data_IF_245792050307
#
_entry.id   IF_245792050307
#
_cell.length_a   1.000
_cell.length_b   1.000
_cell.length_c   1.000
_cell.angle_alpha   90.00
_cell.angle_beta   90.00
_cell.angle_gamma   90.00
#
_symmetry.space_group_name_H-M   'P 1'
#
loop_
_entity.id
_entity.type
_entity.pdbx_description
1 polymer ?
#
# COMPACT_ATOMS: atom_id res chain seq x y z
N UNK A 1 4.29 -1.97 -10.41
CA UNK A 1 4.42 -2.72 -11.29
C UNK A 1 5.64 -3.56 -11.43
N UNK A 2 5.64 -4.25 -10.93
CA UNK A 2 6.70 -5.31 -10.75
C UNK A 2 7.53 -5.97 -11.92
N UNK A 3 8.80 -5.50 -12.02
CA UNK A 3 9.14 -5.82 -13.36
C UNK A 3 9.87 -7.50 -13.05
N UNK A 4 10.32 -7.96 -14.26
CA UNK A 4 11.23 -8.96 -14.31
C UNK A 4 12.57 -8.88 -15.08
N UNK A 5 13.79 -8.56 -14.19
CA UNK A 5 14.81 -8.40 -15.23
C UNK A 5 15.70 -9.92 -15.06
N UNK A 6 16.74 -10.41 -16.03
CA UNK A 6 17.55 -11.14 -16.22
C UNK A 6 19.07 -11.05 -16.73
N UNK A 7 19.25 -11.25 -15.91
CA UNK A 7 20.71 -11.92 -15.62
C UNK A 7 21.72 -12.79 -16.37
N UNK A 8 22.10 -12.96 -17.07
CA UNK A 8 23.17 -13.87 -18.11
C UNK A 8 24.67 -14.02 -17.17
N UNK A 9 24.58 -15.31 -16.98
CA UNK A 9 25.62 -15.53 -16.25
C UNK A 9 26.56 -17.06 -17.14
N UNK A 10 26.18 -16.56 -18.43
CA UNK A 10 26.90 -18.14 -19.39
C UNK A 10 27.65 -18.18 -19.62
N UNK A 11 28.81 -17.15 -19.61
CA UNK A 11 30.12 -17.37 -19.76
C UNK A 11 31.01 -17.55 -18.11
N UNK A 12 32.05 -18.43 -18.80
CA UNK A 12 32.76 -18.97 -17.36
C UNK A 12 33.26 -17.67 -16.36
N UNK A 13 33.52 -16.74 -16.93
CA UNK A 13 33.74 -15.50 -16.11
C UNK A 13 32.41 -14.85 -15.39
N UNK A 14 31.60 -14.66 -16.12
CA UNK A 14 30.18 -14.19 -15.52
C UNK A 14 29.58 -15.36 -14.64
N UNK A 15 29.86 -16.36 -14.72
CA UNK A 15 29.52 -17.51 -13.66
C UNK A 15 30.30 -17.64 -11.76
N UNK A 16 31.54 -17.32 -11.98
CA UNK A 16 32.42 -16.63 -11.22
C UNK A 16 32.03 -15.52 -10.56
N UNK A 17 31.71 -14.50 -11.43
CA UNK A 17 31.15 -13.26 -10.44
C UNK A 17 29.81 -13.57 -9.90
N UNK A 18 28.89 -14.57 -10.57
CA UNK A 18 27.34 -14.77 -10.08
C UNK A 18 27.81 -15.23 -8.39
N UNK A 19 28.71 -16.53 -8.87
CA UNK A 19 29.16 -17.24 -7.50
C UNK A 19 29.44 -16.60 -6.33
N UNK A 20 30.45 -15.41 -6.72
CA UNK A 20 30.90 -14.46 -5.56
C UNK A 20 30.04 -13.27 -5.03
N UNK A 21 29.30 -12.70 -6.29
CA UNK A 21 28.94 -11.47 -5.71
C UNK A 21 27.52 -11.05 -5.85
N UNK A 22 26.73 -12.66 -6.32
CA UNK A 22 25.26 -12.96 -5.95
C UNK A 22 24.88 -13.66 -5.29
N UNK A 23 25.45 -14.95 -5.20
CA UNK A 23 25.30 -16.34 -3.85
C UNK A 23 26.43 -16.08 -2.80
N UNK A 24 27.38 -15.71 -2.84
CA UNK A 24 28.26 -15.44 -1.93
C UNK A 24 28.09 -14.36 -1.12
N UNK A 25 27.90 -13.00 -1.72
CA UNK A 25 27.67 -11.87 -1.39
C UNK A 25 28.94 -11.52 -1.09
N UNK A 26 28.83 -10.10 -0.60
CA UNK A 26 29.89 -9.19 -0.04
C UNK A 26 29.79 -8.99 1.75
N UNK A 27 30.66 -8.23 2.01
CA UNK A 27 30.77 -8.13 3.93
C UNK A 27 29.73 -6.31 3.64
N UNK A 28 29.00 -6.24 4.56
CA UNK A 28 28.23 -5.13 4.63
C UNK A 28 29.73 -3.62 4.88
N UNK A 29 30.72 -4.20 5.55
CA UNK A 29 31.90 -3.26 6.10
C UNK A 29 32.37 -2.90 4.68
N UNK A 30 32.16 -3.64 3.63
CA UNK A 30 33.21 -3.02 2.65
C UNK A 30 32.51 -1.83 1.49
N UNK A 31 31.16 -1.64 1.85
CA UNK A 31 30.49 -0.49 1.51
C UNK A 31 31.06 0.65 2.24
N UNK A 32 31.04 0.73 2.98
CA UNK A 32 30.45 1.59 4.49
C UNK A 32 31.41 3.48 4.32
N UNK A 33 32.51 3.00 3.08
CA UNK A 33 33.18 4.39 2.73
C UNK A 33 32.47 4.62 1.04
N UNK A 34 31.49 4.42 0.60
CA UNK A 34 30.46 4.40 -0.59
C UNK A 34 29.05 4.59 -0.06
N UNK A 35 28.70 3.85 0.75
CA UNK A 35 27.19 4.46 1.22
C UNK A 35 27.20 4.33 2.57
N UNK A 36 25.77 5.23 3.13
CA UNK A 36 25.64 5.37 4.20
C UNK A 36 24.95 4.46 4.93
N UNK A 37 24.80 4.07 6.39
CA UNK A 37 24.27 3.26 7.64
C UNK A 37 23.28 2.33 7.28
N UNK A 38 22.38 3.58 6.50
CA UNK A 38 21.06 3.36 5.81
C UNK A 38 20.60 2.54 4.74
N UNK A 39 21.89 3.16 3.68
CA UNK A 39 21.81 2.46 2.90
C UNK A 39 22.36 1.17 2.55
N UNK A 40 23.71 1.21 2.97
CA UNK A 40 24.08 -0.66 3.57
C UNK A 40 23.29 -1.31 4.62
N UNK A 41 22.32 -0.80 5.23
CA UNK A 41 21.26 -1.77 5.85
C UNK A 41 20.26 -2.00 4.83
N UNK A 42 19.59 -1.20 3.86
CA UNK A 42 18.66 -1.45 2.87
C UNK A 42 19.08 -2.26 1.72
N UNK A 43 20.27 -2.24 1.58
CA UNK A 43 21.02 -3.46 0.90
C UNK A 43 21.52 -4.56 1.16
N UNK A 44 21.82 -4.84 2.70
CA UNK A 44 22.21 -6.00 3.41
C UNK A 44 20.99 -6.70 3.36
N UNK A 45 21.17 -8.21 3.12
CA UNK A 45 19.88 -9.20 3.07
C UNK A 45 20.25 -10.31 4.87
N UNK A 46 19.36 -9.65 5.03
CA UNK A 46 19.40 -10.16 6.56
C UNK A 46 19.44 -11.75 7.31
N UNK A 47 18.90 -12.64 6.03
CA UNK A 47 19.88 -14.11 6.38
C UNK A 47 21.20 -14.60 6.44
N UNK A 48 21.50 -13.84 5.13
CA UNK A 48 22.76 -14.08 4.84
C UNK A 48 23.65 -13.22 5.50
N UNK A 49 23.33 -11.52 6.34
CA UNK A 49 24.19 -10.73 6.72
C UNK A 49 25.06 -10.21 5.36
N UNK A 50 24.63 -10.66 4.45
CA UNK A 50 26.00 -10.42 3.36
C UNK A 50 24.69 -9.22 2.36
N UNK A 51 25.89 -7.96 1.26
CA UNK A 51 25.26 -7.26 0.38
C UNK A 51 25.55 -8.24 -0.85
N UNK A 52 24.52 -8.49 -1.60
CA UNK A 52 24.69 -8.93 -2.89
C UNK A 52 24.36 -8.28 -4.21
N UNK A 53 25.13 -8.02 -5.07
CA UNK A 53 25.07 -7.61 -6.13
C UNK A 53 25.11 -8.17 -7.52
N UNK A 54 24.96 -7.26 -8.38
CA UNK A 54 25.21 -7.43 -10.26
C UNK A 54 25.71 -6.35 -11.14
N UNK A 55 26.39 -6.23 -11.96
CA UNK A 55 27.24 -5.33 -12.46
C UNK A 55 26.60 -5.53 -14.26
N UNK A 56 26.30 -4.30 -14.80
CA UNK A 56 26.25 -4.22 -16.05
C UNK A 56 26.80 -2.92 -16.90
N UNK A 57 27.29 -3.28 -18.29
CA UNK A 57 27.49 -2.04 -18.92
C UNK A 57 26.65 -1.69 -19.81
N UNK A 58 25.49 -2.56 -19.47
CA UNK A 58 24.33 -2.31 -20.71
C UNK A 58 23.30 -1.17 -19.89
N UNK A 59 23.46 -0.21 -19.71
CA UNK A 59 22.24 0.85 -19.37
C UNK A 59 21.00 1.32 -19.93
N UNK A 60 20.73 0.38 -21.71
CA UNK A 60 19.97 1.08 -22.13
C UNK A 60 18.54 0.08 -21.54
N UNK A 61 19.15 -1.06 -20.80
CA UNK A 61 18.11 -1.62 -20.38
C UNK A 61 17.73 -1.76 -18.69
N UNK A 62 19.32 -1.57 -18.38
CA UNK A 62 19.60 -1.36 -16.16
C UNK A 62 18.48 -0.20 -16.10
N UNK A 63 18.45 0.71 -17.10
CA UNK A 63 17.33 2.20 -16.54
C UNK A 63 16.11 2.11 -16.21
N UNK A 64 15.66 0.92 -16.63
CA UNK A 64 13.69 0.41 -16.90
C UNK A 64 14.09 -0.82 -15.39
N UNK A 65 14.93 -1.35 -14.58
CA UNK A 65 15.02 -1.70 -13.38
C UNK A 65 14.94 -1.00 -12.16
N UNK A 66 13.49 -0.85 -11.90
CA UNK A 66 13.07 -0.64 -10.46
C UNK A 66 13.14 -1.41 -8.85
N UNK A 67 13.55 -0.72 -7.88
CA UNK A 67 13.88 -1.74 -6.53
C UNK A 67 12.04 -2.62 -6.37
N UNK A 68 11.89 -3.70 -6.27
CA UNK A 68 10.93 -4.69 -5.85
C UNK A 68 11.12 -5.35 -7.49
N UNK A 69 11.75 -5.46 -8.16
CA UNK A 69 11.75 -6.11 -9.97
C UNK A 69 12.30 -7.34 -9.61
N UNK A 70 12.03 -8.12 -10.01
CA UNK A 70 12.74 -9.85 -9.71
C UNK A 70 13.65 -9.98 -10.05
N UNK A 71 14.94 -10.61 -9.83
CA UNK A 71 16.22 -10.62 -10.89
C UNK A 71 16.23 -12.42 -11.00
N UNK A 72 16.40 -12.97 -12.14
CA UNK A 72 16.69 -14.22 -12.20
C UNK A 72 17.72 -14.21 -13.53
N UNK A 73 18.43 -15.20 -12.68
CA UNK A 73 19.79 -15.39 -12.82
C UNK A 73 19.63 -16.94 -14.17
N UNK A 74 20.31 -16.61 -15.07
CA UNK A 74 20.14 -17.54 -16.39
C UNK A 74 21.32 -18.19 -16.36
N UNK A 75 21.76 -19.25 -16.86
CA UNK A 75 22.54 -20.25 -17.37
C UNK A 75 22.69 -21.45 -17.94
N UNK A 76 22.70 -22.05 -18.67
CA UNK A 76 22.64 -22.88 -19.78
C UNK A 76 21.53 -23.81 -19.70
N UNK A 77 20.78 -22.77 -20.62
CA UNK A 77 19.16 -23.23 -20.92
C UNK A 77 18.28 -23.13 -19.63
N UNK A 78 18.64 -22.38 -18.67
CA UNK A 78 17.90 -22.72 -17.02
C UNK A 78 18.22 -21.23 -16.37
N UNK A 79 17.03 -21.15 -15.59
CA UNK A 79 17.54 -19.96 -14.41
C UNK A 79 17.46 -20.81 -12.88
N UNK A 80 18.87 -20.43 -12.23
CA UNK A 80 19.44 -21.24 -11.37
C UNK A 80 19.34 -20.79 -9.82
N UNK A 81 18.84 -19.09 -10.05
CA UNK A 81 18.47 -18.66 -9.08
C UNK A 81 17.44 -17.45 -9.42
N UNK A 82 16.43 -16.74 -8.60
CA UNK A 82 15.86 -15.82 -8.42
C UNK A 82 16.50 -14.95 -7.06
N UNK A 83 16.03 -13.66 -7.06
CA UNK A 83 16.07 -12.61 -6.17
C UNK A 83 14.92 -11.47 -6.28
N UNK A 84 15.41 -10.59 -5.31
CA UNK A 84 14.29 -9.17 -5.46
C UNK A 84 15.64 -8.30 -5.39
N UNK A 85 15.19 -7.17 -6.57
CA UNK A 85 15.76 -6.17 -6.96
C UNK A 85 15.90 -5.21 -5.86
N UNK A 86 16.60 -4.89 -4.80
CA UNK A 86 16.66 -3.82 -3.86
C UNK A 86 16.72 -2.37 -4.45
N UNK A 87 17.65 -2.61 -5.30
CA UNK A 87 17.85 -1.08 -5.57
C UNK A 87 18.65 -1.43 -7.51
N UNK A 88 18.98 -0.04 -7.89
CA UNK A 88 20.05 0.11 -8.89
C UNK A 88 20.60 1.45 -8.50
N UNK A 89 22.00 1.64 -8.86
CA UNK A 89 22.91 2.51 -8.63
C UNK A 89 23.98 2.68 -9.41
N UNK A 90 24.05 3.73 -10.02
CA UNK A 90 25.13 3.86 -11.13
C UNK A 90 26.52 4.47 -10.65
N UNK A 91 27.59 3.74 -10.25
CA UNK A 91 28.23 3.83 -9.22
C UNK A 91 29.99 3.38 -10.08
N UNK A 92 30.52 4.15 -10.38
CA UNK A 92 31.73 3.87 -11.01
C UNK A 92 32.90 3.35 -10.27
N UNK A 93 32.99 4.52 -8.82
CA UNK A 93 34.12 4.10 -8.15
C UNK A 93 33.85 2.66 -7.33
N UNK A 94 32.71 2.51 -6.54
CA UNK A 94 32.14 1.22 -6.45
C UNK A 94 32.57 -0.03 -7.20
N UNK A 95 32.11 0.17 -8.38
CA UNK A 95 32.52 -0.52 -9.92
C UNK A 95 33.59 -0.73 -9.79
N UNK A 96 34.67 -0.28 -9.64
CA UNK A 96 36.23 -0.41 -9.58
C UNK A 96 36.68 -0.79 -8.85
N UNK A 97 36.28 -0.35 -7.01
CA UNK A 97 36.35 -1.36 -5.73
C UNK A 97 36.34 -2.68 -6.09
N UNK A 98 34.93 -3.01 -6.51
CA UNK A 98 34.42 -4.82 -6.05
C UNK A 98 35.31 -5.33 -7.43
N UNK A 99 35.44 -4.73 -9.13
CA UNK A 99 35.55 -5.67 -9.91
C UNK A 99 37.05 -5.37 -10.57
N UNK A 100 37.93 -4.31 -10.38
CA UNK A 100 38.89 -4.01 -10.59
C UNK A 100 40.11 -5.14 -9.90
N UNK A 101 39.57 -6.22 -10.02
CA UNK A 101 40.70 -7.33 -9.11
C UNK A 101 41.17 -8.31 -9.97
N UNK A 102 42.42 -9.03 -9.70
CA UNK A 102 43.85 -9.82 -10.49
C UNK A 102 42.64 -10.78 -11.02
N UNK A 103 42.47 -11.15 -12.44
CA UNK A 103 41.79 -12.18 -12.87
C UNK A 103 40.55 -12.11 -13.43
N UNK A 104 39.69 -10.49 -12.72
CA UNK A 104 38.63 -10.15 -12.93
C UNK A 104 38.56 -10.10 -14.55
N UNK A 105 37.70 -9.89 -15.72
CA UNK A 105 38.04 -9.14 -17.17
C UNK A 105 37.65 -8.08 -17.14
N UNK A 106 37.80 -6.98 -16.13
CA UNK A 106 37.40 -5.38 -16.04
C UNK A 106 37.83 -4.67 -17.44
N UNK A 107 36.87 -3.93 -17.96
CA UNK A 107 37.21 -3.06 -19.12
C UNK A 107 36.89 -1.95 -18.75
N UNK A 108 37.96 -1.01 -18.81
CA UNK A 108 37.98 0.33 -18.54
C UNK A 108 36.55 1.27 -19.26
N UNK A 109 36.73 0.99 -20.57
CA UNK A 109 36.08 1.60 -22.09
C UNK A 109 34.83 0.80 -21.61
N UNK A 110 34.31 -0.55 -20.62
CA UNK A 110 32.69 -1.17 -20.34
C UNK A 110 32.74 -1.72 -19.02
N UNK A 111 32.82 -0.72 -18.58
CA UNK A 111 32.69 -0.68 -16.89
C UNK A 111 31.27 -1.35 -16.32
N UNK A 112 31.33 -2.44 -15.59
CA UNK A 112 29.72 -2.53 -15.11
C UNK A 112 29.33 -2.10 -14.01
N UNK A 113 29.79 -0.65 -14.41
CA UNK A 113 29.12 0.54 -13.07
C UNK A 113 27.73 0.59 -13.31
N UNK A 114 26.88 -0.27 -13.64
CA UNK A 114 25.72 -0.02 -13.66
C UNK A 114 24.91 -1.04 -12.49
N UNK A 115 25.16 -1.10 -11.52
CA UNK A 115 24.80 -1.93 -9.94
C UNK A 115 23.04 -2.19 -10.04
N UNK A 116 22.94 -3.71 -9.59
CA UNK A 116 21.64 -4.14 -9.03
C UNK A 116 22.02 -4.37 -8.12
N UNK A 117 21.10 -4.29 -6.85
CA UNK A 117 21.04 -4.69 -5.71
C UNK A 117 20.45 -5.72 -5.22
N UNK A 118 20.57 -6.95 -4.77
CA UNK A 118 19.72 -8.01 -4.69
C UNK A 118 19.47 -8.82 -3.25
N UNK A 119 18.47 -9.14 -2.86
CA UNK A 119 17.90 -9.64 -1.46
C UNK A 119 17.20 -11.15 -1.59
N UNK A 120 17.03 -11.32 -1.29
CA UNK A 120 16.39 -13.03 -0.59
C UNK A 120 17.06 -14.17 -1.99
N UNK A 121 17.83 -13.82 -2.28
CA UNK A 121 18.96 -15.04 -3.48
C UNK A 121 18.63 -16.46 -2.81
N UNK A 122 17.86 -17.19 -4.07
CA UNK A 122 17.02 -18.41 -3.79
C UNK A 122 17.78 -19.30 -4.98
N UNK A 123 18.17 -20.45 -4.63
CA UNK A 123 18.63 -21.34 -5.81
C UNK A 123 17.13 -21.90 -6.55
N UNK A 124 16.98 -21.68 -7.75
CA UNK A 124 15.89 -22.73 -8.27
C UNK A 124 16.57 -23.43 -9.88
N UNK A 125 15.68 -24.26 -9.96
CA UNK A 125 15.80 -24.91 -11.59
C UNK A 125 14.83 -25.04 -12.61
N UNK A 126 14.89 -23.94 -13.27
CA UNK A 126 13.36 -23.64 -14.01
C UNK A 126 13.93 -23.73 -15.43
N UNK A 127 13.48 -24.65 -15.87
CA UNK A 127 14.20 -24.07 -17.66
C UNK A 127 13.23 -23.14 -18.65
N UNK A 128 14.08 -22.88 -19.46
CA UNK A 128 14.23 -21.37 -19.94
C UNK A 128 12.21 -21.52 -21.02
N UNK A 129 11.92 -22.67 -21.21
CA UNK A 129 11.16 -22.66 -22.02
C UNK A 129 9.61 -22.31 -21.06
N UNK A 130 9.65 -23.07 -19.88
CA UNK A 130 8.72 -22.92 -19.08
C UNK A 130 8.24 -21.21 -18.12
N UNK A 131 9.79 -20.42 -18.29
CA UNK A 131 9.58 -19.01 -18.78
C UNK A 131 9.25 -18.07 -19.63
N UNK A 132 9.84 -18.97 -21.25
CA UNK A 132 9.51 -17.95 -22.13
C UNK A 132 7.93 -18.34 -21.93
N UNK A 133 6.74 -19.92 -21.65
CA UNK A 133 5.76 -19.73 -21.76
C UNK A 133 4.99 -18.43 -20.87
N UNK A 134 5.15 -18.65 -19.66
CA UNK A 134 4.90 -17.81 -18.54
C UNK A 134 4.87 -15.86 -18.50
N UNK A 135 5.87 -15.51 -19.76
CA UNK A 135 5.85 -14.29 -20.05
C UNK A 135 5.98 -14.10 -21.94
N UNK A 136 5.39 -15.31 -22.40
CA UNK A 136 4.63 -15.75 -23.44
C UNK A 136 5.75 -15.19 -24.76
N UNK A 137 7.08 -15.23 -24.63
CA UNK A 137 8.39 -15.36 -25.32
C UNK A 137 8.30 -16.76 -26.25
N UNK A 138 9.02 -16.59 -27.23
CA UNK A 138 9.08 -17.86 -28.31
C UNK A 138 9.32 -18.88 -27.30
N UNK A 139 9.49 -19.84 -27.62
CA UNK A 139 9.61 -20.83 -27.35
C UNK A 139 11.78 -21.43 -27.24
N UNK A 140 11.86 -21.10 -28.31
CA UNK A 140 13.02 -20.97 -28.09
C UNK A 140 13.64 -19.15 -28.53
N UNK A 141 13.48 -18.95 -27.62
CA UNK A 141 14.26 -17.41 -26.93
C UNK A 141 14.82 -17.94 -26.09
N UNK A 142 16.31 -17.48 -26.14
CA UNK A 142 17.67 -17.75 -25.24
C UNK A 142 18.06 -16.40 -24.71
N UNK A 143 17.90 -15.76 -23.75
CA UNK A 143 18.42 -14.81 -22.77
C UNK A 143 19.79 -14.35 -23.59
N UNK A 144 20.45 -13.39 -24.09
CA UNK A 144 21.14 -13.09 -24.25
C UNK A 144 21.91 -11.27 -23.30
N UNK A 145 22.74 -11.59 -23.11
CA UNK A 145 23.36 -10.02 -21.92
C UNK A 145 22.30 -10.03 -20.57
N UNK A 146 22.34 -8.42 -19.86
CA UNK A 146 21.77 -7.99 -18.98
C UNK A 146 20.31 -7.63 -19.84
N UNK A 147 19.00 -7.72 -19.34
CA UNK A 147 17.50 -7.05 -20.47
C UNK A 147 16.53 -7.46 -19.15
N UNK A 148 15.92 -6.63 -19.28
CA UNK A 148 14.87 -6.64 -18.48
C UNK A 148 13.23 -7.12 -19.71
N UNK A 149 12.31 -8.12 -18.88
CA UNK A 149 10.56 -8.46 -19.99
C UNK A 149 10.15 -6.66 -20.28
N UNK A 150 9.76 -6.68 -21.08
CA UNK A 150 8.85 -5.89 -21.50
C UNK A 150 7.54 -5.48 -20.79
N UNK A 151 7.40 -3.92 -20.34
CA UNK A 151 5.83 -4.20 -19.60
C UNK A 151 5.03 -4.76 -19.82
N UNK A 152 4.37 -4.62 -21.55
CA UNK A 152 3.61 -5.20 -22.16
C UNK A 152 3.31 -6.49 -21.63
N UNK A 153 4.27 -7.50 -21.74
CA UNK A 153 4.12 -8.58 -21.00
C UNK A 153 4.29 -9.26 -19.89
N UNK A 154 4.23 -8.11 -18.81
CA UNK A 154 4.47 -7.78 -17.34
C UNK A 154 2.77 -7.78 -16.79
N UNK A 155 2.38 -6.93 -17.56
CA UNK A 155 0.94 -6.59 -17.77
C UNK A 155 -0.07 -7.84 -18.50
N UNK A 156 0.13 -8.41 -19.35
CA UNK A 156 -0.16 -9.94 -19.70
C UNK A 156 -0.19 -11.02 -18.68
N UNK A 157 0.74 -10.65 -17.42
CA UNK A 157 0.92 -11.97 -16.56
C UNK A 157 0.19 -11.35 -15.48
N UNK A 158 0.49 -10.14 -14.89
CA UNK A 158 -0.65 -9.88 -14.00
C UNK A 158 -2.25 -9.56 -14.29
N UNK A 159 -2.53 -9.98 -15.85
CA UNK A 159 -4.35 -10.40 -16.24
C UNK A 159 -4.25 -11.75 -15.79
N UNK A 160 -3.10 -12.35 -15.49
CA UNK A 160 -3.73 -14.02 -15.17
C UNK A 160 -2.90 -14.46 -14.25
N UNK A 161 -2.81 -13.64 -13.37
CA UNK A 161 -2.40 -14.16 -11.91
C UNK A 161 -2.28 -12.99 -10.51
N UNK A 162 -2.35 -12.92 -9.36
CA UNK A 162 -2.74 -11.88 -8.04
C UNK A 162 -1.66 -11.10 -8.38
N UNK A 163 -0.29 -11.16 -8.82
CA UNK A 163 0.64 -10.97 -8.74
C UNK A 163 1.91 -11.43 -9.78
N UNK A 164 3.10 -10.45 -9.96
CA UNK A 164 3.70 -11.07 -10.64
C UNK A 164 5.15 -12.12 -9.81
N UNK A 165 4.93 -11.19 -8.55
CA UNK A 165 5.68 -12.35 -7.61
C UNK A 165 4.87 -13.71 -7.22
N UNK A 166 3.74 -13.58 -7.08
CA UNK A 166 3.11 -15.14 -7.17
C UNK A 166 2.75 -15.79 -8.54
N UNK A 167 3.20 -15.41 -9.48
CA UNK A 167 3.24 -15.85 -10.62
C UNK A 167 4.63 -16.60 -11.41
N UNK A 168 5.70 -16.04 -10.57
CA UNK A 168 6.90 -16.27 -10.62
C UNK A 168 7.42 -17.37 -9.60
N UNK A 169 6.68 -17.36 -8.55
CA UNK A 169 6.65 -18.30 -7.00
C UNK A 169 5.89 -19.29 -7.70
N UNK A 170 4.97 -19.39 -8.25
CA UNK A 170 4.38 -20.71 -8.70
C UNK A 170 5.23 -21.11 -9.53
N UNK A 171 5.84 -20.40 -10.59
CA UNK A 171 6.98 -21.14 -11.39
C UNK A 171 7.99 -21.93 -10.59
N UNK A 172 8.72 -21.23 -10.09
CA UNK A 172 10.18 -21.41 -9.36
C UNK A 172 10.08 -22.48 -8.10
N UNK A 173 8.71 -22.25 -6.98
CA UNK A 173 8.44 -22.93 -5.82
C UNK A 173 9.28 -22.27 -4.73
N UNK A 174 9.58 -20.95 -5.13
CA UNK A 174 10.37 -20.30 -3.93
C UNK A 174 10.40 -18.53 -4.20
N UNK A 175 10.22 -17.48 -3.01
CA UNK A 175 10.48 -16.62 -2.84
C UNK A 175 9.25 -15.91 -1.95
N UNK A 176 9.12 -14.44 -2.21
CA UNK A 176 8.13 -13.72 -1.76
C UNK A 176 6.56 -14.58 -2.35
N UNK A 177 5.51 -14.26 -1.45
CA UNK A 177 3.97 -14.24 -2.12
C UNK A 177 3.65 -12.69 -2.11
N UNK A 178 2.73 -11.83 -3.15
CA UNK A 178 2.51 -11.04 -2.93
C UNK A 178 1.02 -10.94 -2.58
N UNK A 179 0.01 -10.44 -1.48
CA UNK A 179 -1.50 -11.26 -1.33
C UNK A 179 -2.18 -9.64 -1.84
N UNK A 180 -3.12 -9.27 -2.94
CA UNK A 180 -3.61 -8.01 -2.75
C UNK A 180 -5.48 -8.41 -2.11
N UNK A 181 -5.61 -7.25 -1.28
CA UNK A 181 -7.36 -7.62 -0.85
C UNK A 181 -7.79 -6.27 -1.34
N UNK A 182 -9.50 -6.67 -2.30
CA UNK A 182 -9.46 -5.70 -2.94
C UNK A 182 -11.27 -5.56 -1.53
N UNK A 183 -11.96 -4.63 -1.74
CA UNK A 183 -13.46 -4.52 -1.23
C UNK A 183 -14.09 -5.89 -1.41
N UNK A 184 -14.59 -6.39 -2.45
CA UNK A 184 -14.72 -7.69 -2.43
C UNK A 184 -14.44 -8.76 -2.47
N UNK A 185 -13.22 -9.60 -2.10
CA UNK A 185 -12.69 -10.70 -1.51
C UNK A 185 -13.09 -10.66 -0.30
N UNK A 186 -12.70 -9.38 0.59
CA UNK A 186 -13.34 -9.49 2.09
C UNK A 186 -14.45 -9.51 2.31
N UNK A 187 -15.51 -9.55 1.37
CA UNK A 187 -16.89 -9.79 1.98
C UNK A 187 -17.60 -11.22 1.28
N UNK A 188 -15.93 -12.04 0.85
CA UNK A 188 -16.53 -13.49 1.10
C UNK A 188 -16.13 -14.24 2.30
N UNK A 189 -15.41 -13.64 3.68
CA UNK A 189 -15.32 -14.58 4.87
C UNK A 189 -16.61 -14.79 5.07
N UNK A 190 -16.35 -16.19 5.87
CA UNK A 190 -17.03 -17.47 6.21
C UNK A 190 -17.87 -16.74 7.61
N UNK A 191 -19.02 -17.25 7.68
CA UNK A 191 -20.09 -17.32 8.84
C UNK A 191 -19.11 -17.39 10.11
N UNK A 192 -18.28 -18.13 10.61
CA UNK A 192 -17.43 -18.49 11.71
C UNK A 192 -16.38 -17.60 11.57
N UNK A 193 -15.62 -16.40 10.63
CA UNK A 193 -14.72 -15.53 10.90
C UNK A 193 -15.65 -14.13 10.98
N UNK A 194 -16.41 -13.99 10.70
CA UNK A 194 -17.68 -13.24 11.07
C UNK A 194 -17.64 -12.75 12.53
N UNK A 195 -17.48 -14.10 13.37
CA UNK A 195 -18.23 -14.17 15.00
C UNK A 195 -17.46 -12.52 15.67
N UNK A 196 -16.13 -12.49 15.41
CA UNK A 196 -15.27 -11.72 15.79
C UNK A 196 -14.90 -10.66 14.45
N UNK A 197 -15.33 -9.50 14.93
CA UNK A 197 -14.95 -8.56 13.81
C UNK A 197 -13.37 -8.38 13.71
N UNK A 198 -12.90 -7.64 12.63
CA UNK A 198 -11.78 -7.69 12.15
C UNK A 198 -10.86 -7.06 13.00
N UNK A 199 -11.12 -5.89 13.72
CA UNK A 199 -10.28 -5.00 14.94
C UNK A 199 -10.07 -6.21 16.19
N UNK A 200 -11.39 -6.55 16.26
CA UNK A 200 -11.19 -7.89 17.79
C UNK A 200 -10.25 -8.95 17.04
N UNK A 201 -10.13 -9.38 16.04
CA UNK A 201 -9.35 -10.15 15.15
C UNK A 201 -7.09 -9.79 15.46
N UNK A 202 -7.42 -8.72 15.30
CA UNK A 202 -6.19 -8.05 15.13
C UNK A 202 -5.80 -7.88 16.30
N UNK A 203 -6.69 -6.98 17.24
CA UNK A 203 -5.79 -6.91 18.61
C UNK A 203 -5.47 -8.50 19.33
N UNK A 204 -6.49 -9.07 19.30
CA UNK A 204 -6.12 -10.94 19.64
C UNK A 204 -4.89 -11.22 18.87
N UNK A 205 -4.81 -11.35 17.89
CA UNK A 205 -3.42 -12.04 17.37
C UNK A 205 -2.15 -11.09 17.51
N UNK A 206 -2.38 -9.94 17.55
CA UNK A 206 -1.14 -9.28 18.55
C UNK A 206 -0.78 -9.23 19.46
N UNK A 207 -1.45 -9.93 20.27
CA UNK A 207 -1.01 -10.69 22.14
C UNK A 207 -0.23 -11.73 21.83
N UNK A 208 -0.29 -12.51 20.43
CA UNK A 208 -0.21 -13.61 20.34
C UNK A 208 1.64 -13.67 19.82
N UNK A 209 2.61 -13.99 20.71
CA UNK A 209 3.91 -14.20 19.98
C UNK A 209 3.91 -15.00 18.93
N UNK A 210 3.07 -16.41 18.71
CA UNK A 210 3.73 -17.71 17.90
C UNK A 210 2.33 -16.76 16.62
N UNK A 211 1.76 -16.17 16.07
CA UNK A 211 1.13 -15.86 14.86
C UNK A 211 1.74 -14.53 14.36
N UNK A 212 2.40 -14.45 13.71
CA UNK A 212 3.35 -12.99 13.33
C UNK A 212 2.21 -12.83 11.79
N UNK A 213 2.13 -14.37 11.10
CA UNK A 213 1.79 -14.24 9.82
C UNK A 213 0.44 -13.73 9.85
N UNK A 214 0.18 -14.34 10.88
CA UNK A 214 -1.80 -14.13 10.70
C UNK A 214 -2.09 -12.54 11.12
N UNK A 215 -1.02 -11.97 11.97
CA UNK A 215 -1.31 -10.29 12.16
C UNK A 215 -0.93 -9.54 10.95
N UNK A 216 -0.11 -10.28 9.95
CA UNK A 216 0.55 -9.53 8.94
C UNK A 216 -0.87 -9.51 7.85
N UNK A 217 -1.31 -10.55 7.76
CA UNK A 217 -2.66 -10.71 7.20
C UNK A 217 -3.56 -9.51 7.64
N UNK A 218 -3.89 -9.60 8.72
CA UNK A 218 -5.08 -9.33 9.47
C UNK A 218 -4.80 -7.32 9.23
N UNK A 219 -3.86 -7.16 9.15
CA UNK A 219 -3.24 -5.98 9.30
C UNK A 219 -3.62 -5.25 7.82
N UNK A 220 -2.85 -6.06 6.91
CA UNK A 220 -3.42 -5.74 5.32
C UNK A 220 -4.25 -5.35 4.95
N UNK A 221 -5.22 -6.21 5.34
CA UNK A 221 -6.76 -6.56 5.24
C UNK A 221 -7.30 -5.30 5.75
N UNK A 222 -6.91 -5.03 7.32
CA UNK A 222 -7.28 -3.59 7.58
C UNK A 222 -7.27 -2.30 6.91
N UNK A 223 -5.99 -2.44 6.54
CA UNK A 223 -5.60 -1.10 5.69
C UNK A 223 -6.48 -0.99 4.32
N UNK A 224 -6.90 -2.40 3.25
CA UNK A 224 -7.39 -2.13 2.56
C UNK A 224 -9.18 -1.83 2.87
N UNK A 225 -9.51 -2.00 4.06
CA UNK A 225 -10.73 -2.09 4.78
C UNK A 225 -11.55 -0.38 5.26
N UNK A 226 -9.87 -0.27 5.57
CA UNK A 226 -9.53 1.62 5.52
C UNK A 226 -9.65 2.35 4.17
N UNK A 227 -9.73 1.51 2.69
CA UNK A 227 -9.57 1.95 1.70
C UNK A 227 -8.36 2.44 0.97
N UNK A 228 -7.27 2.12 1.35
CA UNK A 228 -5.84 2.19 1.08
C UNK A 228 -5.51 0.80 0.40
N UNK A 229 -4.57 1.52 -0.94
CA UNK A 229 -4.01 0.23 -1.88
C UNK A 229 -3.12 -0.35 -1.12
N UNK A 230 -3.63 -1.77 -0.50
CA UNK A 230 -2.61 -2.20 0.53
C UNK A 230 -2.29 -3.77 0.09
N UNK A 231 -1.25 -4.31 0.03
CA UNK A 231 -0.34 -5.75 -0.25
C UNK A 231 0.13 -6.20 1.25
N UNK A 232 -0.47 -7.99 1.29
CA UNK A 232 0.21 -8.83 1.81
C UNK A 232 1.62 -9.44 1.42
N UNK A 233 2.91 -8.70 2.33
CA UNK A 233 3.85 -9.74 1.29
C UNK A 233 4.46 -10.95 2.60
N UNK A 234 4.18 -12.01 2.01
CA UNK A 234 4.14 -13.30 2.77
C UNK A 234 5.17 -14.02 2.52
N UNK A 235 6.19 -14.48 3.38
CA UNK A 235 7.46 -14.54 3.60
C UNK A 235 8.61 -13.83 3.44
N UNK A 236 9.57 -13.88 3.70
CA UNK A 236 11.04 -13.34 3.54
C UNK A 236 11.25 -11.50 4.95
N UNK A 237 12.61 -11.56 4.31
CA UNK A 237 12.80 -10.39 5.11
C UNK A 237 12.58 -9.08 5.07
N UNK A 238 11.33 -8.65 4.34
CA UNK A 238 11.34 -7.50 3.60
C UNK A 238 9.90 -6.47 4.95
N UNK A 239 9.53 -5.85 4.26
CA UNK A 239 8.56 -5.13 5.07
C UNK A 239 7.31 -6.25 4.53
N UNK A 240 6.33 -5.95 5.86
CA UNK A 240 5.40 -7.30 5.76
C UNK A 240 3.84 -6.67 4.96
N UNK A 241 3.56 -5.48 4.75
CA UNK A 241 2.60 -4.61 3.87
C UNK A 241 2.79 -3.65 3.61
N UNK A 242 2.53 -3.29 2.17
CA UNK A 242 3.16 -2.41 1.42
C UNK A 242 2.23 -1.21 1.36
N UNK A 243 1.74 -0.04 1.58
CA UNK A 243 0.50 0.67 1.22
C UNK A 243 0.83 1.61 0.07
N UNK A 244 0.20 1.46 -1.47
CA UNK A 244 0.86 2.21 -2.57
C UNK A 244 0.11 3.88 -2.73
N UNK A 245 -1.39 3.49 -2.18
CA UNK A 245 -2.37 4.78 -2.52
C UNK A 245 -3.34 4.43 -1.30
N UNK A 246 -3.55 6.46 -0.77
CA UNK A 246 -2.86 7.58 -1.66
C UNK A 246 -2.20 7.99 -1.14
N UNK A 247 -1.21 7.33 -0.19
CA UNK A 247 0.21 7.13 0.38
C UNK A 247 1.22 6.02 0.24
N UNK A 248 2.27 6.13 -0.59
CA UNK A 248 3.49 5.27 -0.37
C UNK A 248 3.96 4.99 1.31
N UNK A 249 3.90 3.68 2.10
CA UNK A 249 4.16 3.82 3.52
C UNK A 249 4.61 2.22 3.36
N UNK A 250 5.88 1.57 3.81
CA UNK A 250 6.27 0.36 5.02
C UNK A 250 5.66 0.11 5.97
N UNK A 251 4.72 -1.08 6.28
CA UNK A 251 3.61 -0.97 7.28
C UNK A 251 4.96 -2.44 7.97
N UNK A 252 5.56 -2.13 9.56
CA UNK A 252 6.03 -3.45 9.82
C UNK A 252 4.77 -4.18 10.98
N UNK A 253 4.61 -4.86 11.31
CA UNK A 253 4.01 -5.93 12.23
C UNK A 253 4.67 -6.48 13.04
N UNK A 254 4.44 -6.16 14.56
CA UNK A 254 5.37 -6.26 15.47
C UNK A 254 4.06 -7.46 17.05
N UNK A 255 3.78 -8.04 16.53
CA UNK A 255 2.98 -9.02 17.85
C UNK A 255 4.11 -9.36 18.56
N UNK A 256 3.38 -8.68 20.18
CA UNK A 256 4.40 -8.40 21.97
C UNK A 256 3.11 -9.20 22.69
N UNK A 257 3.69 -10.78 23.40
CA UNK A 257 2.75 -10.86 24.08
C UNK A 257 3.01 -10.16 25.49
N UNK A 258 3.93 -9.32 25.63
CA UNK A 258 4.16 -8.23 26.79
C UNK A 258 3.44 -7.53 26.69
N UNK A 259 2.72 -6.80 25.35
CA UNK A 259 1.27 -6.10 24.97
C UNK A 259 2.50 -4.63 24.45
N UNK A 260 3.27 -4.64 24.73
CA UNK A 260 3.89 -3.34 23.98
C UNK A 260 5.46 -3.63 23.78
N UNK A 261 5.73 -3.00 22.62
CA UNK A 261 7.17 -2.52 22.02
C UNK A 261 8.29 -1.51 22.51
N UNK A 262 9.41 -2.57 22.81
CA UNK A 262 10.15 -1.56 23.94
C UNK A 262 11.51 -0.42 22.63
N UNK A 263 11.15 -1.32 21.61
CA UNK A 263 12.46 -0.92 20.28
C UNK A 263 12.06 -0.98 18.91
N UNK A 264 11.09 0.28 18.14
CA UNK A 264 10.43 -0.28 16.56
C UNK A 264 12.22 -1.36 15.48
N UNK A 265 13.25 -0.91 16.12
CA UNK A 265 14.36 -1.38 15.39
C UNK A 265 13.89 -0.61 13.78
N UNK A 266 14.63 0.87 14.04
CA UNK A 266 14.28 2.27 13.11
C UNK A 266 15.53 2.14 12.19
N UNK A 267 16.46 1.39 12.38
CA UNK A 267 17.75 1.24 11.18
C UNK A 267 17.30 0.50 10.26
N UNK A 268 16.69 -0.81 10.46
CA UNK A 268 15.87 -1.75 9.57
C UNK A 268 15.05 -1.40 8.65
N UNK A 269 13.84 -0.66 9.80
CA UNK A 269 12.70 -0.21 9.27
C UNK A 269 13.17 1.15 8.08
N UNK A 270 14.15 1.99 8.60
CA UNK A 270 14.59 2.77 7.34
C UNK A 270 15.34 2.78 6.31
N UNK A 271 15.82 0.97 6.50
CA UNK A 271 16.75 0.30 5.05
C UNK A 271 15.51 -0.28 4.37
N UNK A 272 14.28 -0.47 5.01
CA UNK A 272 13.09 -1.30 4.28
C UNK A 272 12.21 -0.17 3.57
N UNK A 273 12.39 0.77 3.84
CA UNK A 273 11.44 2.23 3.83
C UNK A 273 12.44 2.91 2.07
N UNK A 274 13.73 2.88 2.34
CA UNK A 274 14.46 3.39 1.66
C UNK A 274 14.68 1.94 -0.13
N UNK A 275 14.65 1.03 0.80
CA UNK A 275 14.22 -0.47 -0.87
C UNK A 275 13.05 -0.11 -1.10
N UNK A 276 12.02 0.00 -0.51
CA UNK A 276 10.71 0.34 -1.07
C UNK A 276 10.15 1.52 -1.80
N UNK A 277 11.40 2.64 -1.86
CA UNK A 277 11.50 3.74 -1.94
C UNK A 277 10.08 4.67 -1.35
N UNK A 278 9.25 3.90 0.13
CA UNK A 278 8.41 4.61 0.66
C UNK A 278 8.35 6.06 1.00
N UNK A 279 7.34 6.76 1.01
CA UNK A 279 8.00 8.09 1.62
C UNK A 279 7.86 8.10 3.12
N UNK A 280 6.57 6.95 3.51
CA UNK A 280 6.41 6.80 5.26
C UNK A 280 6.58 5.10 5.68
N UNK A 281 7.15 5.69 7.07
CA UNK A 281 7.27 3.89 7.32
C UNK A 281 6.14 3.92 8.81
N UNK A 282 5.12 2.79 8.71
CA UNK A 282 4.55 3.21 10.05
C UNK A 282 4.41 1.60 10.60
N UNK A 283 4.81 1.32 12.20
CA UNK A 283 4.89 -0.20 12.94
C UNK A 283 3.63 0.16 13.41
N UNK A 284 2.83 -1.33 13.28
CA UNK A 284 1.84 -1.77 14.09
C UNK A 284 2.28 -2.41 15.08
N UNK A 285 1.56 -2.62 15.64
CA UNK A 285 2.28 -3.36 17.42
C UNK A 285 1.24 -3.18 18.47
N UNK A 286 1.19 -3.85 19.54
CA UNK A 286 -0.10 -3.96 20.50
C UNK A 286 -0.24 -2.69 21.33
N UNK A 287 1.00 -1.85 21.22
CA UNK A 287 1.24 -0.77 21.89
C UNK A 287 2.54 -0.52 21.95
N UNK A 288 3.08 0.53 22.77
CA UNK A 288 4.55 1.22 22.96
C UNK A 288 4.90 1.75 23.97
N UNK A 289 6.49 1.25 24.42
CA UNK A 289 6.80 2.13 25.61
C UNK A 289 7.39 4.02 25.28
N UNK A 290 7.15 4.55 26.10
CA UNK A 290 8.14 5.58 26.01
C UNK A 290 9.02 5.98 25.21
N UNK A 291 10.33 5.22 25.45
CA UNK A 291 11.35 4.83 24.98
C UNK A 291 11.39 4.52 23.07
N UNK A 292 10.37 4.03 22.72
CA UNK A 292 10.12 3.51 21.75
C UNK A 292 9.26 4.76 20.78
N UNK A 293 8.23 5.18 21.42
CA UNK A 293 7.82 6.82 21.04
C UNK A 293 8.97 7.52 20.78
N UNK A 294 9.90 8.17 21.37
CA UNK A 294 10.82 8.96 21.20
C UNK A 294 11.95 8.38 20.53
N UNK A 295 12.41 7.20 20.14
CA UNK A 295 12.77 7.07 19.17
C UNK A 295 11.95 6.67 17.60
N UNK A 296 10.75 6.70 17.43
CA UNK A 296 10.04 6.92 16.20
C UNK A 296 9.78 8.37 15.79
N UNK A 297 9.44 9.09 16.95
CA UNK A 297 9.91 10.65 16.70
C UNK A 297 11.57 11.54 15.82
N UNK A 298 12.62 10.75 16.79
CA UNK A 298 13.37 11.39 16.40
C UNK A 298 14.04 10.69 14.52
N UNK A 299 13.23 9.01 14.09
CA UNK A 299 13.35 8.78 13.21
C UNK A 299 12.50 9.23 11.81
N UNK A 300 11.76 9.53 12.41
CA UNK A 300 10.14 9.75 11.50
C UNK A 300 9.53 8.86 11.31
N UNK A 301 9.31 7.83 12.24
CA UNK A 301 8.34 6.55 12.05
C UNK A 301 7.26 7.04 12.88
N UNK A 302 5.75 6.58 12.14
CA UNK A 302 4.55 6.19 12.77
C UNK A 302 4.15 5.12 13.71
N UNK A 303 4.02 5.13 14.73
CA UNK A 303 3.46 3.78 15.29
C UNK A 303 2.01 3.87 15.64
N UNK A 304 1.53 2.76 15.15
CA UNK A 304 -0.03 2.93 15.24
C UNK A 304 -0.17 1.58 16.38
N UNK A 305 -0.96 1.55 17.36
CA UNK A 305 -1.07 0.84 18.08
C UNK A 305 -2.59 -0.03 17.55
N UNK A 306 -2.68 -1.70 17.69
CA UNK A 306 -4.07 -2.59 17.41
C UNK A 306 -5.38 -1.80 17.77
N UNK A 307 -5.09 -1.22 18.88
CA UNK A 307 -6.65 -0.83 19.41
C UNK A 307 -6.98 0.06 18.44
N UNK A 308 -5.75 1.35 18.39
CA UNK A 308 -6.72 2.77 17.91
C UNK A 308 -6.19 2.09 16.09
N UNK A 309 -5.53 1.10 15.24
CA UNK A 309 -6.15 0.42 13.92
C UNK A 309 -7.60 0.34 13.91
N UNK A 310 -8.36 -0.32 14.99
CA UNK A 310 -9.59 -1.22 15.49
C UNK A 310 -10.37 0.15 15.37
N UNK A 311 -9.98 1.36 15.94
CA UNK A 311 -10.84 2.50 16.20
C UNK A 311 -10.96 3.32 15.19
N UNK A 312 -10.11 3.61 14.29
CA UNK A 312 -10.34 3.98 12.48
C UNK A 312 -11.16 2.55 11.98
N UNK A 313 -10.75 1.25 12.16
CA UNK A 313 -11.85 0.58 11.43
C UNK A 313 -13.51 0.75 11.75
N UNK A 314 -13.90 0.53 12.89
CA UNK A 314 -15.16 1.23 13.52
C UNK A 314 -15.70 2.43 13.02
N UNK A 315 -14.58 3.50 13.06
CA UNK A 315 -15.27 5.09 12.34
C UNK A 315 -15.52 4.29 10.67
N UNK A 316 -14.47 4.04 10.19
CA UNK A 316 -14.49 3.66 8.32
C UNK A 316 -15.73 3.43 8.48
N UNK A 317 -16.06 2.29 8.98
CA UNK A 317 -17.13 1.21 8.79
C UNK A 317 -18.77 2.27 9.41
N UNK A 318 -18.58 2.77 10.19
CA UNK A 318 -19.80 3.64 10.86
C UNK A 318 -19.74 4.89 9.97
N UNK A 319 -18.93 5.76 9.87
CA UNK A 319 -19.16 6.86 8.74
C UNK A 319 -18.76 6.92 7.72
N UNK A 320 -17.94 6.46 7.05
CA UNK A 320 -17.48 5.98 5.39
C UNK A 320 -16.26 7.36 5.31
N UNK A 321 -15.47 7.49 6.68
CA UNK A 321 -14.30 8.19 6.07
C UNK A 321 -13.44 7.98 5.21
N UNK A 322 -12.98 8.80 4.08
CA UNK A 322 -12.15 8.44 2.97
C UNK A 322 -10.92 8.48 3.49
N UNK A 323 -9.42 7.75 2.62
CA UNK A 323 -8.55 7.19 3.10
C UNK A 323 -8.12 8.27 3.13
N UNK A 324 -8.22 9.29 2.28
CA UNK A 324 -7.13 10.01 2.23
C UNK A 324 -7.55 11.30 3.51
N UNK A 325 -8.59 11.56 4.06
CA UNK A 325 -8.88 12.40 5.49
C UNK A 325 -8.08 11.20 6.52
N UNK A 326 -7.72 10.20 6.19
CA UNK A 326 -7.27 8.72 7.25
C UNK A 326 -5.49 8.98 6.86
N UNK A 327 -4.93 9.39 6.27
CA UNK A 327 -4.03 9.75 5.65
C UNK A 327 -2.99 10.49 6.17
N UNK A 328 -3.62 11.65 6.27
CA UNK A 328 -3.22 13.13 6.63
C UNK A 328 -3.02 12.97 8.49
N UNK A 329 -3.50 11.57 9.01
CA UNK A 329 -3.04 11.01 10.29
C UNK A 329 -1.94 10.09 10.68
N UNK A 330 -2.03 9.56 9.52
CA UNK A 330 -1.26 8.08 9.62
C UNK A 330 -0.09 8.47 8.84
N UNK A 331 0.79 9.41 8.24
CA UNK A 331 1.58 10.24 7.86
C UNK A 331 2.28 10.82 8.93
N UNK A 332 1.82 11.58 10.11
CA UNK A 332 2.03 12.61 10.88
C UNK A 332 3.24 11.63 11.95
N UNK A 333 4.52 11.57 12.00
CA UNK A 333 5.61 10.98 12.83
C UNK A 333 5.25 10.94 13.94
N UNK A 334 5.74 10.04 14.96
CA UNK A 334 5.76 9.51 16.18
C UNK A 334 4.41 8.27 16.87
N UNK A 335 3.93 8.37 17.92
CA UNK A 335 2.77 7.48 18.41
C UNK A 335 1.50 8.58 17.74
N UNK A 336 0.50 7.17 17.11
CA UNK A 336 -0.02 7.98 16.67
C UNK A 336 -1.56 7.74 18.35
N UNK A 337 -2.07 8.17 18.66
CA UNK A 337 -2.47 9.04 19.91
C UNK A 337 -4.08 9.13 20.02
N UNK A 338 -4.57 8.98 21.04
CA UNK A 338 -5.51 9.44 21.76
C UNK A 338 -6.49 11.32 21.42
N UNK A 339 -5.72 12.19 20.79
CA UNK A 339 -6.00 13.28 20.36
C UNK A 339 -6.12 13.37 19.07
N UNK A 340 -5.27 12.51 18.09
CA UNK A 340 -5.44 12.15 16.91
C UNK A 340 -6.63 11.38 16.62
N UNK A 341 -6.84 10.74 17.04
CA UNK A 341 -8.54 10.22 17.51
C UNK A 341 -9.46 11.42 17.57
N UNK A 342 -9.62 12.39 18.23
CA UNK A 342 -10.18 13.50 18.68
C UNK A 342 -10.67 14.38 17.57
N UNK A 343 -9.68 14.35 16.87
CA UNK A 343 -9.53 15.83 15.56
C UNK A 343 -9.97 14.70 14.50
N UNK A 344 -10.15 13.26 14.10
CA UNK A 344 -10.87 12.20 13.18
C UNK A 344 -12.23 12.72 13.68
N UNK A 345 -12.61 12.52 15.06
CA UNK A 345 -13.71 12.68 15.68
C UNK A 345 -14.57 14.32 15.46
N UNK A 346 -13.85 15.14 15.58
CA UNK A 346 -14.49 16.59 15.39
C UNK A 346 -14.90 16.75 14.28
N UNK A 347 -13.71 15.87 13.06
CA UNK A 347 -14.09 15.83 11.73
C UNK A 347 -15.24 15.60 10.74
N UNK A 348 -15.61 14.37 11.86
CA UNK A 348 -17.08 13.27 11.76
C UNK A 348 -17.63 14.42 11.91
N UNK A 349 -17.98 15.05 13.76
CA UNK A 349 -19.12 15.86 13.89
C UNK A 349 -19.16 16.47 13.11
N UNK A 350 -18.56 17.46 12.15
CA UNK A 350 -18.86 18.27 11.32
C UNK A 350 -19.31 17.81 9.88
N UNK A 351 -19.19 16.95 10.07
CA UNK A 351 -19.44 16.15 8.46
C UNK A 351 -21.25 15.50 9.29
N UNK A 352 -21.27 14.87 10.21
CA UNK A 352 -22.67 14.78 10.88
C UNK A 352 -23.68 16.08 10.68
N UNK A 353 -23.32 17.02 11.44
CA UNK A 353 -23.76 18.65 11.47
C UNK A 353 -24.40 18.76 9.93
N UNK A 354 -23.66 18.64 9.17
CA UNK A 354 -23.95 18.89 7.74
C UNK A 354 -25.09 17.83 7.55
N UNK A 355 -24.75 17.21 7.81
CA UNK A 355 -25.98 16.05 7.31
C UNK A 355 -26.93 16.55 7.86
N UNK A 356 -27.22 16.23 9.22
CA UNK A 356 -28.73 17.16 10.08
C UNK A 356 -29.18 18.22 9.71
N UNK A 357 -28.27 19.43 9.18
CA UNK A 357 -28.68 20.59 8.16
C UNK A 357 -29.50 20.13 7.11
N UNK A 358 -29.03 19.70 5.92
CA UNK A 358 -29.75 18.58 5.19
C UNK A 358 -31.05 17.89 5.35
N UNK A 359 -31.30 17.29 6.71
CA UNK A 359 -32.73 16.30 6.91
C UNK A 359 -33.23 17.62 7.47
N UNK A 360 -32.74 18.91 8.38
CA UNK A 360 -33.70 19.62 8.73
C UNK A 360 -34.07 20.51 7.74
N UNK A 361 -33.37 20.92 6.51
CA UNK A 361 -33.25 21.68 5.34
C UNK A 361 -34.75 20.60 4.33
N UNK A 362 -34.61 19.58 4.73
CA UNK A 362 -35.56 18.70 3.67
C UNK A 362 -37.13 18.86 4.76
N UNK A 363 -37.21 18.95 6.20
CA UNK A 363 -38.22 18.67 6.88
C UNK A 363 -38.70 20.17 6.87
N UNK A 364 -38.15 21.29 6.31
CA UNK A 364 -38.57 22.52 6.58
C UNK A 364 -39.40 22.83 5.09
N UNK A 365 -38.74 22.33 4.32
CA UNK A 365 -39.65 22.75 3.00
C UNK A 365 -40.70 21.76 2.61
N UNK A 366 -40.64 20.37 3.26
CA UNK A 366 -42.05 19.81 3.56
C UNK A 366 -43.36 20.22 4.51
N UNK A 367 -42.47 21.16 5.37
CA UNK A 367 -43.67 21.97 5.80
C UNK A 367 -44.07 23.44 5.48
N UNK A 368 -43.36 23.98 4.21
CA UNK A 368 -43.61 25.25 3.92
C UNK A 368 -44.64 25.14 2.72
N UNK A 369 -45.23 26.22 2.29
CA UNK A 369 -46.28 26.25 1.47
C UNK A 369 -45.26 26.06 0.11
N UNK A 370 -46.30 25.74 -1.30
CA UNK A 370 -45.22 25.81 -2.77
C UNK A 370 -44.77 27.08 -2.89
N UNK A 371 -45.22 27.96 -2.51
CA UNK A 371 -44.49 29.67 -3.12
C UNK A 371 -43.99 30.03 -2.01
N UNK A 372 -43.61 29.49 -0.88
CA UNK A 372 -42.56 29.48 0.10
C UNK A 372 -41.25 28.75 -0.11
N UNK A 373 -40.91 28.02 -0.75
CA UNK A 373 -39.46 27.06 -0.82
C UNK A 373 -38.30 28.14 -1.07
N UNK A 374 -38.15 29.13 -0.59
CA UNK A 374 -37.23 29.86 -0.77
C UNK A 374 -36.08 29.70 0.71
N UNK A 375 -34.76 29.99 0.69
CA UNK A 375 -33.90 29.64 1.57
C UNK A 375 -34.08 30.29 2.94
N UNK A 376 -34.21 31.64 2.74
CA UNK A 376 -34.97 32.91 3.41
C UNK A 376 -36.25 32.48 4.42
N UNK A 377 -36.87 31.38 3.76
CA UNK A 377 -38.58 31.31 4.19
C UNK A 377 -38.31 30.01 4.97
N UNK A 378 -37.44 29.19 4.38
CA UNK A 378 -37.26 27.54 5.58
C UNK A 378 -36.29 28.30 6.11
N UNK A 379 -35.65 29.79 6.69
CA UNK A 379 -35.12 29.58 7.68
C UNK A 379 -35.80 30.20 8.71
N UNK A 380 -36.97 30.84 7.97
CA UNK A 380 -37.76 31.15 9.61
C UNK A 380 -38.61 29.91 9.62
N UNK A 381 -39.09 29.15 9.16
CA UNK A 381 -39.64 27.62 9.70
C UNK A 381 -38.71 27.42 10.90
N UNK A 382 -37.28 26.99 10.28
CA UNK A 382 -36.53 26.28 11.03
C UNK A 382 -36.03 26.78 12.46
N UNK A 383 -36.36 27.89 12.74
CA UNK A 383 -36.40 29.02 13.55
C UNK A 383 -37.35 28.68 14.69
N UNK A 384 -38.72 28.04 14.11
CA UNK A 384 -39.91 27.81 14.53
C UNK A 384 -40.12 26.14 14.82
N UNK A 385 -39.22 25.48 14.48
CA UNK A 385 -38.70 24.21 15.11
C UNK A 385 -37.41 24.28 16.05
N UNK A 386 -36.62 24.63 15.79
CA UNK A 386 -35.17 24.74 16.42
C UNK A 386 -34.79 26.14 17.59
N UNK A 387 -33.60 25.41 18.48
CA UNK A 387 -33.23 26.75 18.67
C UNK A 387 -31.90 27.34 17.61
N UNK A 388 -31.74 28.60 18.42
CA UNK A 388 -31.02 29.72 17.24
C UNK A 388 -29.74 28.80 16.90
N UNK A 389 -28.74 28.44 18.01
CA UNK A 389 -28.07 27.62 17.72
C UNK A 389 -28.06 26.53 16.89
N UNK A 390 -29.17 26.06 16.49
CA UNK A 390 -29.13 24.74 15.68
C UNK A 390 -29.78 25.23 14.13
N UNK A 391 -30.04 26.46 14.19
CA UNK A 391 -30.51 27.00 12.77
C UNK A 391 -29.60 27.11 11.67
N UNK A 392 -29.45 26.51 10.70
CA UNK A 392 -28.40 26.98 9.70
C UNK A 392 -28.52 28.22 9.14
N UNK A 393 -27.44 28.84 8.78
CA UNK A 393 -27.35 30.24 8.51
C UNK A 393 -27.93 29.83 7.06
N UNK A 394 -28.59 31.10 6.40
CA UNK A 394 -28.79 30.84 5.15
C UNK A 394 -28.31 30.20 3.66
N UNK A 395 -26.81 30.65 3.58
CA UNK A 395 -26.11 30.00 2.26
C UNK A 395 -26.11 28.25 2.73
N UNK A 396 -25.86 27.81 4.06
CA UNK A 396 -26.00 26.23 4.05
C UNK A 396 -27.46 25.67 3.57
N UNK A 397 -28.53 26.06 3.76
CA UNK A 397 -29.59 26.56 3.57
C UNK A 397 -30.33 25.94 1.61
N UNK A 398 -29.19 27.36 1.45
CA UNK A 398 -29.26 26.98 -0.14
C UNK A 398 -28.41 25.79 -0.63
N UNK A 399 -26.96 25.63 -0.09
CA UNK A 399 -26.38 24.34 -0.70
C UNK A 399 -27.12 23.50 -0.18
N UNK A 400 -27.73 23.21 0.65
CA UNK A 400 -29.10 21.95 0.83
C UNK A 400 -30.12 21.52 -0.23
N UNK A 401 -30.61 22.61 -0.25
CA UNK A 401 -31.63 22.62 -1.44
C UNK A 401 -30.94 22.67 -2.97
N UNK A 402 -29.76 23.24 -3.14
CA UNK A 402 -28.94 22.92 -4.55
C UNK A 402 -28.78 21.23 -4.97
N UNK A 403 -28.43 20.16 -3.60
CA UNK A 403 -27.94 19.09 -3.56
C UNK A 403 -29.54 18.34 -3.34
N UNK A 404 -30.20 18.78 -2.84
CA UNK A 404 -31.58 18.00 -2.82
C UNK A 404 -32.02 18.08 -4.09
N UNK A 405 -32.27 18.91 -4.69
CA UNK A 405 -32.77 19.15 -5.86
C UNK A 405 -32.17 18.87 -7.02
N UNK A 406 -30.82 18.11 -6.96
CA UNK A 406 -29.79 17.99 -7.94
C UNK A 406 -30.37 16.39 -8.81
N UNK A 407 -30.41 15.81 -10.24
CA UNK A 407 -30.87 15.27 -10.71
C UNK A 407 -30.91 13.86 -10.31
N UNK A 408 -29.95 13.40 -9.79
CA UNK A 408 -29.38 11.66 -9.14
C UNK A 408 -29.63 11.67 -7.90
N UNK A 409 -30.27 12.79 -6.78
CA UNK A 409 -30.78 12.50 -5.83
C UNK A 409 -32.32 12.98 -6.05
N UNK A 410 -32.71 13.98 -6.48
CA UNK A 410 -34.43 14.44 -6.51
C UNK A 410 -35.14 13.98 -5.75
N UNK A 411 -34.88 15.11 -4.27
CA UNK A 411 -35.88 14.88 -2.88
C UNK A 411 -36.46 16.26 -3.51
N UNK A 412 -35.96 17.25 -3.73
CA UNK A 412 -36.59 18.28 -4.14
C UNK A 412 -36.46 18.84 -6.10
N UNK A 413 -37.15 19.58 -6.35
CA UNK A 413 -37.20 20.44 -7.34
C UNK A 413 -37.72 21.85 -7.08
N UNK A 414 -37.20 22.93 -8.32
CA UNK A 414 -37.04 23.97 -8.59
C UNK A 414 -37.98 24.48 -9.75
N UNK A 415 -39.14 25.04 -9.19
CA UNK A 415 -40.01 25.64 -10.24
C UNK A 415 -40.63 27.07 -9.97
N UNK A 416 -40.82 27.90 -10.53
CA UNK A 416 -41.27 29.14 -10.63
C UNK A 416 -40.59 29.81 -9.33
N UNK A 417 -39.32 29.77 -9.12
CA UNK A 417 -38.21 30.49 -8.25
C UNK A 417 -38.07 30.02 -6.91
N UNK A 418 -39.20 28.57 -6.71
CA UNK A 418 -39.75 28.32 -5.55
C UNK A 418 -39.00 26.66 -5.28
N UNK A 419 -38.76 26.53 -4.19
CA UNK A 419 -38.48 24.64 -4.20
C UNK A 419 -39.35 24.16 -3.41
N UNK A 420 -39.36 22.75 -3.93
CA UNK A 420 -41.07 21.94 -4.16
C UNK A 420 -40.11 20.76 -3.35
N UNK A 421 -40.72 19.88 -2.36
CA UNK A 421 -40.66 18.47 -1.89
C UNK A 421 -40.76 17.61 -2.67
N UNK A 422 -40.67 16.38 -3.72
CA UNK A 422 -40.81 15.71 -4.62
C UNK A 422 -41.12 14.66 -3.73
N UNK A 423 -41.17 14.48 -2.27
CA UNK A 423 -41.23 13.19 -1.36
C UNK A 423 -41.57 13.29 0.02
N UNK A 424 -41.95 12.60 0.39
CA UNK A 424 -41.42 12.75 1.84
C UNK A 424 -40.40 12.36 2.75
N UNK A 425 -40.24 12.68 4.27
CA UNK A 425 -38.59 12.33 4.58
C UNK A 425 -38.41 10.98 4.81
N UNK A 426 -39.50 10.49 5.36
CA UNK A 426 -39.41 9.04 5.45
C UNK A 426 -38.53 8.39 4.59
N UNK A 427 -39.24 8.78 3.24
CA UNK A 427 -39.30 8.25 1.42
C UNK A 427 -37.47 8.46 1.29
N UNK A 428 -37.45 9.88 1.67
CA UNK A 428 -35.99 10.86 1.18
C UNK A 428 -35.20 9.62 2.10
N UNK A 429 -34.96 9.32 3.49
CA UNK A 429 -34.12 8.76 3.92
C UNK A 429 -33.77 7.10 3.49
N UNK A 430 -34.96 6.90 2.91
CA UNK A 430 -34.93 5.31 2.17
C UNK A 430 -33.87 5.47 0.66
N UNK A 431 -34.69 7.05 -0.14
CA UNK A 431 -33.85 7.04 -1.48
C UNK A 431 -32.20 7.37 -0.94
N UNK A 432 -31.91 8.34 0.10
CA UNK A 432 -30.60 8.03 -0.02
C UNK A 432 -29.35 7.31 0.65
N UNK A 433 -30.28 6.57 1.72
CA UNK A 433 -30.36 4.90 2.08
C UNK A 433 -29.44 3.83 0.62
N UNK A 434 -30.38 3.77 -0.37
CA UNK A 434 -29.93 3.32 -1.30
C UNK A 434 -29.72 3.94 -3.01
N UNK A 435 -28.81 5.43 -2.70
CA UNK A 435 -27.97 6.05 -3.79
C UNK A 435 -26.74 5.50 -3.29
N UNK A 436 -25.81 4.58 -2.80
CA UNK A 436 -24.76 3.95 -2.81
C UNK A 436 -25.39 2.91 -4.02
N UNK A 437 -26.95 2.10 -3.97
CA UNK A 437 -26.92 0.98 -5.57
C UNK A 437 -26.76 2.02 -7.07
N UNK A 438 -27.37 3.02 -6.92
CA UNK A 438 -27.14 3.77 -7.91
C UNK A 438 -25.46 4.02 -8.79
N UNK A 439 -24.81 4.21 -7.52
CA UNK A 439 -22.97 3.97 -8.00
C UNK A 439 -22.61 2.74 -8.69
N UNK A 440 -22.95 2.06 -7.50
CA UNK A 440 -22.67 0.71 -8.02
C UNK A 440 -23.20 0.35 -9.49
N UNK A 441 -24.42 0.53 -9.88
CA UNK A 441 -25.17 0.07 -11.09
C UNK A 441 -24.45 1.01 -12.39
N UNK A 442 -23.49 2.37 -11.82
CA UNK A 442 -23.12 2.98 -13.27
C UNK A 442 -21.26 2.49 -12.93
N UNK A 443 -20.88 2.13 -12.31
CA UNK A 443 -19.78 1.79 -12.21
C UNK A 443 -19.83 0.54 -12.97
N UNK A 444 -20.72 -0.54 -12.85
CA UNK A 444 -20.77 -1.53 -13.68
C UNK A 444 -20.94 -1.70 -15.21
N UNK A 445 -21.39 -0.16 -15.52
CA UNK A 445 -21.74 0.16 -16.64
C UNK A 445 -20.81 0.48 -17.39
N UNK A 446 -19.81 0.73 -16.78
CA UNK A 446 -18.21 1.47 -17.49
C UNK A 446 -17.36 0.52 -18.13
N UNK A 447 -17.83 -1.17 -17.31
CA UNK A 447 -17.11 -1.85 -17.60
C UNK A 447 -17.50 -2.96 -18.59
N UNK A 448 -18.45 -2.19 -19.67
CA UNK A 448 -18.70 -2.65 -21.10
C UNK A 448 -18.15 -1.90 -22.17
#
# INVERSE_FOLDING_TARGET
MTGIAIITAGREDAYQDYLQSVKGGHDPAEFAEHLSDAEVEAVTDSESEKVHLWGTSVDSKWQFVEGGDIALIYRDGRYIAQATVVRTRDDLDLAEHLWRTEGNPWDPESPWRYLVFLTGVAEIDVDVQSFNELVGYQDNYIPQGFSRVSDARIRDVEDAYESVETAVNELTGSGVRVHEFDEDSLQEESEEEQELGLGERIVAASRDGDQYEELEELVAKAFSRLGFEARWIEGGDDTDVEVTAPIHAVVEVKARSSGTLASPDATRIQGHKERHSADQAIVVAPGFTPAAIEDADRQGIVLLATDHLKALLERRDTYGIPPEALSTYLTEQGAFQDDRLDQIDDELRTRLGGTEDLLAVMEALQRADPEEGTADRLRLILKGMYNEERVPDQHVIEQSLNLLAHPSIQLAEYEEEQYQPTTTKENAEVLLRRFGNLITEASKSGEE
#
